data_IF_885649636377
#
_entry.id   IF_885649636377
#
_cell.length_a   1.000
_cell.length_b   1.000
_cell.length_c   1.000
_cell.angle_alpha   90.00
_cell.angle_beta   90.00
_cell.angle_gamma   90.00
#
_symmetry.space_group_name_H-M   'P 1'
#
loop_
_entity.id
_entity.type
_entity.pdbx_description
1 polymer ?
#
# COMPACT_ATOMS: atom_id res chain seq x y z
N UNK A 1 3.22 18.30 -2.48
CA UNK A 1 3.32 19.54 -2.38
C UNK A 1 1.65 19.93 -2.97
N UNK A 2 0.70 18.91 -3.53
CA UNK A 2 -0.71 19.28 -3.99
C UNK A 2 -1.53 18.50 -2.80
N UNK A 3 -1.78 17.75 -2.18
CA UNK A 3 -2.31 17.12 -1.75
C UNK A 3 -2.99 18.14 -0.69
N UNK A 4 -4.06 18.17 -0.67
CA UNK A 4 -5.35 19.05 0.27
C UNK A 4 -5.17 20.38 -0.71
N UNK A 5 -5.15 20.52 -2.01
CA UNK A 5 -5.13 21.79 -2.65
C UNK A 5 -4.96 21.48 -4.41
N UNK A 6 -5.77 20.10 -4.34
CA UNK A 6 -6.48 19.79 -5.95
C UNK A 6 -7.79 19.67 -5.59
N UNK A 7 -8.30 20.35 -6.49
CA UNK A 7 -9.85 20.47 -7.23
C UNK A 7 -10.92 18.96 -7.20
N UNK A 8 -9.52 17.98 -7.65
CA UNK A 8 -9.63 16.70 -8.07
C UNK A 8 -9.63 15.69 -7.22
N UNK A 9 -8.53 16.11 -6.06
CA UNK A 9 -8.87 14.98 -5.07
C UNK A 9 -9.97 14.79 -4.16
N UNK A 10 -10.17 13.32 -3.95
CA UNK A 10 -11.44 13.29 -3.27
C UNK A 10 -11.54 13.74 -1.84
N UNK A 11 -10.20 13.78 -1.26
CA UNK A 11 -10.16 14.34 0.09
C UNK A 11 -8.32 14.45 0.28
N UNK A 12 -8.13 15.56 1.34
CA UNK A 12 -6.49 15.45 1.77
C UNK A 12 -5.97 13.99 2.34
N UNK A 13 -5.01 13.48 1.49
CA UNK A 13 -4.22 12.04 1.85
C UNK A 13 -3.67 12.44 3.22
N UNK A 14 -2.96 13.43 3.67
CA UNK A 14 -2.04 14.11 4.45
C UNK A 14 -2.26 13.21 5.68
N UNK A 15 -3.91 13.25 6.55
CA UNK A 15 -3.69 12.56 7.81
C UNK A 15 -4.15 11.04 7.55
N UNK A 16 -4.00 10.53 6.48
CA UNK A 16 -3.52 8.30 6.30
C UNK A 16 -2.27 8.51 6.53
N UNK A 17 -1.95 9.19 5.87
CA UNK A 17 -0.04 9.22 5.59
C UNK A 17 0.76 9.59 7.31
N UNK A 18 0.13 10.47 7.82
CA UNK A 18 0.43 10.43 9.07
C UNK A 18 0.32 9.49 10.45
N UNK A 19 -1.47 8.67 9.83
CA UNK A 19 -1.10 7.63 10.89
C UNK A 19 -0.75 6.41 10.01
N UNK A 20 -0.65 6.19 8.99
CA UNK A 20 0.21 5.38 8.52
C UNK A 20 1.85 5.02 9.27
N UNK A 21 2.40 6.39 8.99
CA UNK A 21 3.58 6.51 9.78
C UNK A 21 3.32 6.10 11.31
N UNK A 22 2.44 7.23 11.73
CA UNK A 22 2.70 6.92 13.51
C UNK A 22 2.43 4.72 13.88
N UNK A 23 1.65 4.12 13.12
CA UNK A 23 1.62 3.02 12.86
C UNK A 23 2.22 2.42 12.51
N UNK A 24 3.42 2.46 12.03
CA UNK A 24 4.69 2.09 11.17
C UNK A 24 5.60 1.82 12.02
N UNK A 25 6.20 2.78 13.23
CA UNK A 25 6.97 3.11 13.60
C UNK A 25 7.32 2.88 15.46
N UNK A 26 8.12 1.66 15.20
CA UNK A 26 8.50 0.76 15.99
C UNK A 26 7.49 -0.34 16.36
N UNK A 27 6.62 -0.74 14.99
CA UNK A 27 5.95 -1.67 15.37
C UNK A 27 6.72 -2.75 15.50
N UNK A 28 6.72 -3.73 16.35
CA UNK A 28 7.34 -4.86 16.87
C UNK A 28 7.28 -5.82 15.57
N UNK A 29 6.49 -5.99 14.86
CA UNK A 29 6.20 -7.02 14.01
C UNK A 29 6.90 -6.78 12.39
N UNK A 30 7.18 -5.38 12.22
CA UNK A 30 7.37 -4.78 11.01
C UNK A 30 9.26 -4.58 11.06
N UNK A 31 10.05 -5.07 12.54
CA UNK A 31 10.98 -4.62 12.77
C UNK A 31 11.92 -6.34 12.00
N UNK A 32 11.26 -6.83 11.48
CA UNK A 32 11.71 -8.17 11.11
C UNK A 32 11.38 -8.87 10.02
N UNK A 33 10.84 -8.11 9.37
CA UNK A 33 10.24 -8.47 7.77
C UNK A 33 11.49 -8.94 7.02
N UNK A 34 10.73 -9.84 5.76
CA UNK A 34 12.31 -10.54 5.18
C UNK A 34 12.99 -9.08 4.66
N UNK A 35 12.34 -8.09 3.97
CA UNK A 35 13.02 -7.02 3.05
C UNK A 35 12.28 -5.98 3.70
N UNK A 36 13.04 -4.00 3.42
CA UNK A 36 11.85 -3.02 3.11
C UNK A 36 10.64 -3.26 2.72
N UNK A 37 10.06 -2.50 2.72
CA UNK A 37 8.71 -1.99 2.43
C UNK A 37 8.49 -0.50 1.97
N UNK A 38 6.91 -0.11 1.32
CA UNK A 38 6.82 1.24 1.20
C UNK A 38 5.35 0.97 1.01
N UNK A 39 4.86 2.37 1.73
CA UNK A 39 3.83 2.20 1.43
C UNK A 39 3.42 3.85 0.46
N UNK A 40 2.58 4.13 -0.69
CA UNK A 40 2.06 5.01 -1.39
C UNK A 40 0.69 5.32 -1.48
N UNK A 41 0.11 6.79 -0.86
CA UNK A 41 -1.21 6.69 -0.85
C UNK A 41 -1.80 7.84 -1.80
N UNK A 42 -2.57 8.01 -2.70
CA UNK A 42 -3.31 8.74 -3.40
C UNK A 42 -4.45 9.56 -2.90
N UNK A 43 -4.92 10.52 -3.68
CA UNK A 43 -6.23 10.68 -3.61
C UNK A 43 -6.93 11.35 -4.69
N UNK A 44 -6.24 11.03 -5.83
CA UNK A 44 -6.43 11.25 -7.51
C UNK A 44 -7.20 10.20 -8.01
N UNK A 45 -7.89 10.25 -8.33
CA UNK A 45 -8.57 8.98 -8.97
C UNK A 45 -8.64 8.91 -10.44
N UNK A 46 -7.65 9.54 -11.48
CA UNK A 46 -7.35 10.05 -12.47
C UNK A 46 -6.32 10.23 -13.19
N UNK A 47 -5.28 11.08 -11.82
CA UNK A 47 -4.16 11.52 -12.27
C UNK A 47 -2.80 11.02 -11.34
N UNK A 48 -2.52 9.96 -11.09
CA UNK A 48 -1.96 9.05 -10.15
C UNK A 48 -0.36 9.77 -9.93
N UNK A 49 -0.02 10.52 -9.44
CA UNK A 49 1.02 11.66 -9.44
C UNK A 49 2.11 10.59 -7.99
N UNK A 50 1.54 9.78 -7.16
CA UNK A 50 1.70 8.88 -6.04
C UNK A 50 2.66 7.79 -6.69
N UNK A 51 2.36 7.30 -8.07
CA UNK A 51 2.63 6.26 -8.84
C UNK A 51 2.41 4.85 -7.61
N UNK A 52 0.91 4.72 -7.38
CA UNK A 52 1.16 3.75 -6.44
C UNK A 52 1.32 2.27 -6.48
N UNK A 53 0.64 2.02 -7.79
CA UNK A 53 1.01 0.86 -8.42
C UNK A 53 2.60 0.24 -8.62
N UNK A 54 3.18 1.11 -8.34
CA UNK A 54 4.48 0.66 -8.28
C UNK A 54 5.32 1.07 -6.80
N UNK A 55 4.78 0.97 -5.68
CA UNK A 55 4.93 0.62 -4.29
C UNK A 55 4.74 -0.77 -3.73
N UNK A 56 5.52 -1.30 -2.45
CA UNK A 56 5.12 -2.46 -2.07
C UNK A 56 3.55 -2.82 -2.08
N UNK A 57 3.33 -1.69 -1.10
CA UNK A 57 1.81 -1.52 -1.13
C UNK A 57 1.21 0.34 -1.82
N UNK A 58 0.06 0.02 -2.61
CA UNK A 58 -0.50 1.41 -3.01
C UNK A 58 -1.61 1.21 -2.24
N UNK A 59 -2.40 2.45 -2.16
CA UNK A 59 -3.51 2.90 -1.39
C UNK A 59 -4.12 4.24 -2.63
N UNK A 60 -5.19 3.56 -3.14
CA UNK A 60 -5.82 5.02 -4.23
C UNK A 60 -7.49 5.08 -3.28
N UNK A 61 -7.23 6.54 -3.03
CA UNK A 61 -8.70 6.64 -2.33
C UNK A 61 -10.01 6.29 -2.87
N UNK A 62 -10.97 5.94 -3.22
CA UNK A 62 -12.29 5.71 -4.01
C UNK A 62 -13.42 5.95 -3.03
N UNK A 63 -14.24 6.58 -4.09
CA UNK A 63 -15.97 6.77 -3.39
C UNK A 63 -16.40 4.92 -3.56
N UNK A 64 -17.40 4.74 -2.63
CA UNK A 64 -18.43 3.76 -3.43
C UNK A 64 -19.63 4.23 -3.67
N UNK A 65 -20.12 2.56 -4.50
CA UNK A 65 -22.03 3.35 -4.58
C UNK A 65 -22.64 4.18 -3.97
N UNK A 66 -22.41 3.80 -2.50
CA UNK A 66 -23.11 5.12 -1.52
C UNK A 66 -23.11 6.26 -1.06
N UNK A 67 -21.23 6.64 -1.72
CA UNK A 67 -21.33 7.86 -1.43
C UNK A 67 -20.33 7.60 -0.11
N UNK A 68 -19.60 6.61 0.16
CA UNK A 68 -18.72 6.17 1.39
C UNK A 68 -17.36 6.25 0.90
N UNK A 69 -16.79 7.43 1.31
CA UNK A 69 -15.05 7.06 1.31
C UNK A 69 -14.33 5.96 1.51
N UNK A 70 -13.49 5.27 0.85
CA UNK A 70 -12.31 4.12 0.90
C UNK A 70 -11.50 4.28 0.68
N UNK A 71 -10.19 3.13 0.37
CA UNK A 71 -9.46 2.22 0.02
C UNK A 71 -10.07 1.18 -1.42
N UNK A 72 -8.94 1.91 -2.15
CA UNK A 72 -8.80 0.51 -3.04
C UNK A 72 -7.03 0.62 -3.22
N UNK A 73 -7.10 -0.80 -3.02
CA UNK A 73 -5.64 -1.34 -2.16
C UNK A 73 -5.12 -2.79 -3.48
N UNK A 74 -3.40 -2.09 -3.09
CA UNK A 74 -2.64 -2.66 -4.47
C UNK A 74 -1.57 -2.94 -3.58
N UNK A 75 -1.33 -4.33 -3.87
CA UNK A 75 0.06 -4.76 -3.35
C UNK A 75 1.08 -5.79 -4.42
N UNK A 76 2.73 -5.86 -3.98
CA UNK A 76 3.75 -6.40 -4.69
C UNK A 76 3.90 -5.56 -5.89
N UNK A 77 3.95 -4.03 -5.60
CA UNK A 77 5.01 -3.35 -7.04
C UNK A 77 6.11 -3.24 -6.55
N UNK A 78 6.97 -2.57 -7.63
CA UNK A 78 8.18 -1.99 -6.79
C UNK A 78 9.03 -1.90 -8.78
N UNK A 79 10.00 -1.27 -8.83
CA UNK A 79 10.79 -0.70 -10.00
C UNK A 79 12.01 -1.30 -9.19
N UNK A 80 12.70 -2.20 -8.67
CA UNK A 80 13.89 -2.61 -8.78
C UNK A 80 14.26 -3.54 -9.72
N UNK A 81 15.43 -4.45 -9.57
CA UNK A 81 15.77 -5.11 -10.33
C UNK A 81 14.85 -5.36 -11.19
N UNK A 82 13.73 -6.29 -10.90
CA UNK A 82 12.48 -6.87 -12.11
C UNK A 82 11.55 -6.18 -11.55
N UNK A 83 11.29 -5.11 -12.48
CA UNK A 83 10.30 -4.05 -12.21
C UNK A 83 8.85 -5.10 -12.13
N UNK A 84 7.47 -4.55 -11.61
CA UNK A 84 6.72 -5.04 -11.29
C UNK A 84 5.57 -4.25 -11.42
N UNK A 85 4.15 -4.71 -11.12
CA UNK A 85 3.47 -3.78 -11.13
C UNK A 85 2.19 -4.03 -9.93
N UNK A 86 2.37 -3.60 -9.31
CA UNK A 86 0.93 -4.15 -8.26
C UNK A 86 -0.12 -4.70 -8.68
N UNK A 87 -0.39 -5.52 -7.95
CA UNK A 87 -2.18 -6.23 -8.16
C UNK A 87 -2.94 -5.22 -6.97
N UNK A 88 -4.23 -5.42 -7.58
CA UNK A 88 -5.39 -5.04 -6.81
C UNK A 88 -5.81 -6.05 -5.82
N UNK A 89 -5.65 -5.67 -5.02
CA UNK A 89 -6.19 -6.99 -4.10
C UNK A 89 -7.47 -6.97 -3.41
N UNK A 90 -8.21 -5.81 -3.10
CA UNK A 90 -9.22 -5.18 -2.97
C UNK A 90 -9.78 -4.38 -3.90
N UNK A 91 -10.91 -4.22 -3.98
CA UNK A 91 -11.53 -2.78 -4.95
C UNK A 91 -12.00 -1.63 -3.86
N UNK A 92 -12.50 -1.76 -2.31
CA UNK A 92 -12.63 -0.99 -1.70
C UNK A 92 -12.13 -1.35 -0.17
N UNK A 93 -11.91 -0.82 0.59
CA UNK A 93 -12.08 -1.32 2.44
C UNK A 93 -12.34 0.36 3.06
N UNK A 94 -12.89 -0.13 3.53
CA UNK A 94 -13.38 1.10 4.57
C UNK A 94 -12.45 2.05 5.04
N UNK A 95 -12.39 3.62 5.19
CA UNK A 95 -11.39 4.18 5.92
C UNK A 95 -10.59 3.68 7.48
N UNK A 96 -11.64 3.02 8.17
CA UNK A 96 -11.93 2.75 9.52
C UNK A 96 -11.20 1.25 9.93
N UNK A 97 -11.03 0.45 8.61
CA UNK A 97 -10.00 -1.06 8.39
C UNK A 97 -8.98 -0.65 7.95
N UNK A 98 -8.45 0.24 7.32
CA UNK A 98 -6.74 0.25 6.69
C UNK A 98 -6.14 -0.19 7.28
N UNK A 99 -6.19 0.47 9.18
CA UNK A 99 -4.89 -0.07 9.24
C UNK A 99 -4.53 -1.70 9.65
N UNK A 100 -5.79 -2.17 10.30
CA UNK A 100 -5.82 -3.57 10.68
C UNK A 100 -5.82 -4.17 8.88
N UNK A 101 -6.09 -3.74 7.70
CA UNK A 101 -5.70 -4.54 6.77
C UNK A 101 -4.05 -4.19 6.13
N UNK A 102 -3.77 -3.19 6.11
CA UNK A 102 -2.34 -2.88 5.94
C UNK A 102 -1.77 -3.58 7.25
N UNK A 103 -1.89 -4.33 8.80
CA UNK A 103 -1.82 -5.03 9.56
C UNK A 103 -1.18 -6.69 8.82
N UNK A 104 -2.71 -6.70 8.13
CA UNK A 104 -2.70 -8.19 7.76
C UNK A 104 -1.96 -8.83 6.30
N UNK A 105 -1.60 -7.80 5.55
CA UNK A 105 -0.70 -7.85 4.16
C UNK A 105 0.59 -7.79 4.87
N UNK A 106 1.14 -7.19 5.44
CA UNK A 106 2.37 -7.65 6.39
C UNK A 106 2.70 -9.00 7.19
N UNK A 107 1.56 -8.79 8.03
CA UNK A 107 1.47 -10.06 8.74
C UNK A 107 1.91 -11.79 7.70
N UNK A 108 0.78 -12.12 6.61
CA UNK A 108 1.48 -12.46 5.40
C UNK A 108 2.79 -12.23 5.17
N UNK A 109 3.15 -10.79 4.81
CA UNK A 109 4.42 -11.07 3.74
C UNK A 109 5.52 -11.85 5.18
N UNK A 110 5.22 -11.01 6.61
CA UNK A 110 6.24 -11.82 7.14
C UNK A 110 6.22 -12.89 7.25
N UNK A 111 5.27 -13.73 7.30
CA UNK A 111 4.93 -15.15 7.42
C UNK A 111 5.74 -15.92 6.54
N UNK A 112 5.35 -15.67 4.90
CA UNK A 112 5.51 -16.70 4.13
C UNK A 112 6.40 -15.82 2.76
N UNK A 113 6.82 -14.54 3.43
CA UNK A 113 8.06 -14.00 2.65
C UNK A 113 9.49 -14.48 2.48
N UNK A 114 9.99 -14.73 1.68
CA UNK A 114 11.14 -15.29 1.02
C UNK A 114 12.73 -14.60 2.03
N UNK A 115 13.45 -15.71 2.97
CA UNK A 115 14.68 -14.99 3.58
C UNK A 115 15.96 -15.78 2.84
N UNK A 116 15.87 -16.40 2.36
CA UNK A 116 17.20 -17.17 1.59
C UNK A 116 17.70 -16.50 0.73
N UNK A 117 17.25 -15.77 0.06
CA UNK A 117 17.56 -14.60 -1.14
C UNK A 117 16.97 -13.48 -1.00
N UNK A 118 18.21 -12.63 -0.44
CA UNK A 118 17.59 -10.90 -0.29
C UNK A 118 17.36 -10.45 -1.96
N UNK A 119 17.70 -10.77 -3.11
CA UNK A 119 17.25 -10.26 -4.45
C UNK A 119 15.86 -10.76 -4.59
N UNK A 120 15.75 -12.13 -4.32
CA UNK A 120 14.01 -12.24 -3.75
C UNK A 120 13.57 -12.27 -3.14
N UNK A 121 13.25 -11.65 -1.85
CA UNK A 121 12.52 -11.48 -0.62
C UNK A 121 12.04 -10.67 -0.20
N UNK A 122 11.41 -9.77 -1.56
CA UNK A 122 10.82 -8.62 -1.39
C UNK A 122 8.87 -9.12 -1.91
N UNK A 123 8.38 -8.61 -1.04
CA UNK A 123 6.60 -8.90 -1.32
C UNK A 123 6.50 -8.69 -2.74
N UNK A 124 6.88 -7.97 -3.36
CA UNK A 124 6.41 -8.56 -5.19
C UNK A 124 6.82 -9.63 -5.54
N UNK A 125 7.52 -10.46 -4.65
CA UNK A 125 8.17 -11.88 -5.32
C UNK A 125 6.88 -12.98 -4.65
N UNK A 126 6.48 -12.70 -3.67
CA UNK A 126 5.62 -12.88 -2.95
C UNK A 126 4.07 -13.02 -3.66
N UNK A 127 3.72 -12.07 -3.71
CA UNK A 127 2.43 -11.80 -4.49
C UNK A 127 2.75 -12.75 -6.07
N UNK A 128 3.77 -12.40 -6.53
CA UNK A 128 4.33 -13.07 -7.73
C UNK A 128 3.54 -14.77 -7.84
N UNK A 129 4.53 -15.10 -6.86
CA UNK A 129 4.20 -16.42 -6.61
C UNK A 129 2.49 -16.98 -5.82
N UNK A 130 2.17 -16.39 -5.48
CA UNK A 130 0.82 -16.73 -4.86
C UNK A 130 -0.44 -16.23 -5.91
N UNK A 131 -0.34 -15.41 -6.90
CA UNK A 131 -1.36 -15.02 -7.76
C UNK A 131 -2.05 -14.08 -7.33
#
# INVERSE_FOLDING_TARGET
QYAGVIATEIEDPRPYCELIRQWSTFHPEFAYLPRKFKIAVTAAQDDDRAAVRFHDIGLQLVVNERGETGFRVFVGGGLGRTPMVAAEIAPFIDKHDIISYLEAILRVYNRYGRRDNKYKARIKILVKALG
#
